data_IF_594580816796
#
_entry.id   IF_594580816796
#
_cell.length_a   1.000
_cell.length_b   1.000
_cell.length_c   1.000
_cell.angle_alpha   90.00
_cell.angle_beta   90.00
_cell.angle_gamma   90.00
#
_symmetry.space_group_name_H-M   'P 1'
#
loop_
_entity.id
_entity.type
_entity.pdbx_description
1 polymer ?
#
# COMPACT_ATOMS: atom_id res chain seq x y z
N UNK A 1 -8.24 -5.87 18.54
CA UNK A 1 -9.05 -4.70 18.46
C UNK A 1 -8.99 -4.48 16.75
N UNK A 2 -9.70 -5.29 16.39
CA UNK A 2 -10.23 -5.07 14.93
C UNK A 2 -11.09 -4.23 14.60
N UNK A 3 -10.57 -3.40 13.54
CA UNK A 3 -11.98 -2.01 13.69
C UNK A 3 -11.32 -0.59 13.57
N UNK A 4 -10.08 -0.52 13.68
CA UNK A 4 -9.69 0.83 13.64
C UNK A 4 -9.39 1.21 12.20
N UNK A 5 -9.31 0.37 11.08
CA UNK A 5 -9.47 0.68 10.08
C UNK A 5 -10.19 1.54 9.03
N UNK A 6 -11.41 0.73 9.97
CA UNK A 6 -13.16 1.03 9.77
C UNK A 6 -13.53 2.65 10.08
N UNK A 7 -13.43 2.31 11.39
CA UNK A 7 -13.92 4.52 12.30
C UNK A 7 -12.46 5.39 11.76
N UNK A 8 -11.38 5.26 10.90
CA UNK A 8 -10.48 5.48 10.53
C UNK A 8 -11.21 6.64 9.37
N UNK A 9 -12.18 6.20 8.75
CA UNK A 9 -12.58 6.60 7.24
C UNK A 9 -10.98 6.58 6.61
N UNK A 10 -10.17 5.60 6.47
CA UNK A 10 -9.19 5.91 5.26
C UNK A 10 -9.43 4.64 4.56
N UNK A 11 -9.42 5.27 3.01
CA UNK A 11 -8.99 3.90 1.56
C UNK A 11 -7.89 3.47 1.56
N UNK A 12 -8.16 2.17 1.51
CA UNK A 12 -7.04 1.65 0.84
C UNK A 12 -6.76 1.21 -0.58
N UNK A 13 -5.61 1.27 -1.21
CA UNK A 13 -5.41 0.94 -2.63
C UNK A 13 -4.63 -0.65 -2.72
N UNK A 14 -4.63 -1.01 -3.25
CA UNK A 14 -4.29 -2.26 -3.40
C UNK A 14 -3.22 -2.45 -4.41
N UNK A 15 -1.90 -2.54 -4.56
CA UNK A 15 -1.37 -3.20 -6.23
C UNK A 15 -1.75 -4.37 -6.58
N UNK A 16 -1.60 -4.49 -8.03
CA UNK A 16 -1.76 -5.64 -8.67
C UNK A 16 -0.65 -7.26 -7.92
N UNK A 17 0.28 -6.68 -7.21
CA UNK A 17 0.78 -7.72 -6.60
C UNK A 17 0.19 -8.90 -5.71
N UNK A 18 -0.54 -7.72 -4.42
CA UNK A 18 -1.41 -8.31 -3.66
C UNK A 18 -2.97 -9.02 -3.97
N UNK A 19 -3.02 -9.13 -5.67
CA UNK A 19 -4.12 -9.90 -6.29
C UNK A 19 -5.77 -9.26 -6.15
N UNK A 20 -6.54 -9.90 -6.78
CA UNK A 20 -7.91 -9.30 -6.36
C UNK A 20 -9.00 -9.85 -6.06
N UNK A 21 -8.67 -11.24 -4.90
CA UNK A 21 -9.54 -11.92 -4.29
C UNK A 21 -9.31 -12.07 -3.13
N UNK A 22 -8.21 -12.88 -2.76
CA UNK A 22 -7.78 -13.29 -1.14
C UNK A 22 -7.83 -12.02 -0.26
N UNK A 23 -6.94 -11.01 -0.66
CA UNK A 23 -6.36 -10.43 0.25
C UNK A 23 -7.17 -8.95 0.23
N UNK A 24 -8.37 -8.34 -0.45
CA UNK A 24 -8.96 -7.46 -0.32
C UNK A 24 -10.06 -8.28 0.36
N UNK A 25 -10.24 -9.68 0.35
CA UNK A 25 -11.50 -10.10 0.66
C UNK A 25 -11.57 -10.16 1.69
N UNK A 26 -10.19 -10.67 2.81
CA UNK A 26 -9.70 -10.54 3.97
C UNK A 26 -9.50 -9.36 4.72
N UNK A 27 -9.13 -8.46 3.94
CA UNK A 27 -9.27 -7.21 4.49
C UNK A 27 -11.21 -6.39 4.75
N UNK A 28 -11.82 -6.81 3.65
CA UNK A 28 -12.73 -6.12 3.99
C UNK A 28 -13.78 -6.81 4.83
N UNK A 29 -13.77 -8.21 5.37
CA UNK A 29 -14.16 -8.74 6.01
C UNK A 29 -13.62 -8.58 7.51
N UNK A 30 -12.58 -7.91 7.47
CA UNK A 30 -11.95 -7.12 8.97
C UNK A 30 -12.40 -5.65 9.09
N UNK A 31 -13.05 -4.89 8.32
CA UNK A 31 -13.82 -3.87 7.78
C UNK A 31 -12.79 -2.27 7.46
N UNK A 32 -11.97 -3.14 6.56
CA UNK A 32 -11.05 -2.12 5.90
C UNK A 32 -12.23 -1.26 4.56
N UNK A 33 -11.50 -0.21 4.46
CA UNK A 33 -12.33 0.37 2.91
C UNK A 33 -10.95 -0.50 2.09
N UNK A 34 -11.54 -0.52 0.97
CA UNK A 34 -10.31 -1.48 -0.11
C UNK A 34 -10.57 -1.47 -1.06
N UNK A 35 -9.86 -0.12 -2.26
CA UNK A 35 -10.66 -1.06 -3.83
C UNK A 35 -8.81 -1.39 -4.13
N UNK A 36 -9.02 -2.60 -5.51
CA UNK A 36 -8.02 -3.01 -6.18
C UNK A 36 -7.72 -2.78 -7.73
N UNK A 37 -6.76 -2.76 -7.85
CA UNK A 37 -6.31 -1.97 -9.63
C UNK A 37 -7.00 -2.62 -10.53
N UNK A 38 -8.36 -4.00 -10.14
CA UNK A 38 -8.54 -4.64 -11.25
C UNK A 38 -10.28 -4.05 -10.73
N UNK A 39 -10.88 -3.51 -9.98
CA UNK A 39 -12.03 -2.57 -9.52
C UNK A 39 -11.63 -1.64 -10.06
N UNK A 40 -10.64 -0.82 -9.84
CA UNK A 40 -10.51 1.14 -10.49
C UNK A 40 -10.38 0.98 -11.95
N UNK A 41 -9.64 0.20 -12.52
CA UNK A 41 -9.32 0.02 -13.96
C UNK A 41 -10.14 -0.70 -14.75
N UNK A 42 -10.39 -1.95 -14.05
CA UNK A 42 -10.90 -2.82 -15.10
C UNK A 42 -9.82 -4.12 -14.88
N UNK A 43 -10.31 -5.79 -15.18
CA UNK A 43 -9.42 -6.76 -15.24
C UNK A 43 -8.30 -6.76 -16.58
N UNK A 44 -8.83 -6.10 -17.86
CA UNK A 44 -7.98 -6.21 -18.98
C UNK A 44 -7.13 -5.13 -18.86
N UNK A 45 -7.54 -3.90 -18.11
CA UNK A 45 -6.53 -2.57 -18.65
C UNK A 45 -5.89 -2.91 -17.08
N UNK A 46 -6.14 -2.85 -15.73
CA UNK A 46 -5.38 -2.87 -15.00
C UNK A 46 -3.88 -3.62 -14.89
N UNK A 47 -3.69 -4.58 -16.04
CA UNK A 47 -2.69 -5.31 -16.62
C UNK A 47 -1.42 -4.31 -17.30
N UNK A 48 -2.31 -3.48 -17.67
CA UNK A 48 -1.34 -2.42 -18.68
C UNK A 48 -1.12 -1.22 -17.69
N UNK A 49 -1.62 -0.87 -16.74
CA UNK A 49 -1.39 0.48 -16.12
C UNK A 49 -0.09 0.90 -15.69
N UNK A 50 0.85 1.64 -15.83
CA UNK A 50 1.85 1.22 -15.39
C UNK A 50 1.82 1.74 -14.03
N UNK A 51 3.28 1.74 -13.08
CA UNK A 51 3.05 1.50 -11.25
C UNK A 51 3.21 3.32 -11.16
N UNK A 52 3.83 4.32 -11.88
CA UNK A 52 4.05 5.44 -11.70
C UNK A 52 2.52 6.24 -11.76
N UNK A 53 1.70 5.73 -12.79
CA UNK A 53 0.17 6.25 -13.02
C UNK A 53 -0.57 5.71 -11.70
N UNK A 54 -0.38 4.35 -11.33
CA UNK A 54 -1.94 4.47 -10.33
C UNK A 54 -1.48 4.74 -9.46
N UNK A 55 -0.02 4.73 -9.05
CA UNK A 55 0.31 5.22 -7.85
C UNK A 55 0.33 6.89 -7.60
N UNK A 56 0.33 7.78 -8.45
CA UNK A 56 -0.24 9.23 -8.49
C UNK A 56 -1.68 9.16 -8.39
N UNK A 57 -2.27 8.60 -9.07
CA UNK A 57 -3.84 8.86 -9.11
C UNK A 57 -4.67 8.05 -7.65
N UNK A 58 -3.82 6.88 -7.04
CA UNK A 58 -4.24 6.54 -5.41
C UNK A 58 -4.02 7.41 -4.47
N UNK A 59 -2.95 7.96 -5.15
CA UNK A 59 -2.53 9.01 -3.79
C UNK A 59 -3.37 10.76 -3.95
N UNK A 60 -3.26 11.03 -5.33
CA UNK A 60 -4.27 11.99 -5.32
C UNK A 60 -5.90 12.20 -4.71
N UNK A 61 -6.20 10.66 -4.90
CA UNK A 61 -7.48 10.63 -4.46
C UNK A 61 -7.53 10.50 -2.82
N UNK A 62 -6.26 10.81 -2.37
CA UNK A 62 -5.84 10.53 -0.54
C UNK A 62 -5.98 8.72 -0.44
N UNK A 63 -6.00 7.94 -1.30
CA UNK A 63 -5.69 6.74 -0.32
C UNK A 63 -4.40 6.17 0.17
N UNK A 64 -4.26 5.13 1.20
CA UNK A 64 -3.19 4.81 1.87
C UNK A 64 -3.11 3.67 0.53
N UNK A 65 -1.77 3.25 0.03
CA UNK A 65 -1.48 2.80 -0.76
C UNK A 65 -0.65 1.48 0.09
N UNK A 66 -1.03 0.20 -0.34
CA UNK A 66 -0.88 -1.24 0.28
C UNK A 66 0.12 -1.99 -1.32
N UNK A 67 1.21 -2.34 -0.90
CA UNK A 67 1.85 -2.87 -1.77
C UNK A 67 2.48 -4.45 -1.69
N UNK A 68 2.69 -4.87 -2.43
CA UNK A 68 3.39 -6.60 -2.37
C UNK A 68 5.02 -6.43 -2.09
N UNK A 69 5.48 -5.31 -2.37
CA UNK A 69 7.08 -5.54 -2.33
C UNK A 69 7.57 -4.21 -1.97
N UNK A 70 8.39 -4.30 -1.04
CA UNK A 70 9.35 -2.47 -0.85
C UNK A 70 9.86 -2.26 -1.41
N UNK A 71 10.78 -2.74 -2.91
CA UNK A 71 11.80 -2.72 -4.57
C UNK A 71 10.97 -1.26 -4.90
N UNK A 72 9.59 -0.76 -4.70
CA UNK A 72 8.43 0.45 -5.47
C UNK A 72 9.03 1.31 -4.94
N UNK A 73 9.99 1.30 -3.62
CA UNK A 73 10.60 2.85 -3.18
C UNK A 73 12.16 2.48 -3.16
N UNK A 74 12.57 1.73 -4.11
CA UNK A 74 13.94 1.60 -4.91
C UNK A 74 14.32 1.83 -6.48
N UNK A 75 12.99 1.51 -7.28
CA UNK A 75 12.76 1.68 -8.18
C UNK A 75 13.08 3.54 -8.85
N UNK A 76 13.79 3.58 -9.51
CA UNK A 76 13.56 5.37 -9.47
C UNK A 76 12.32 6.09 -10.12
N UNK A 77 11.78 5.65 -10.65
CA UNK A 77 10.12 5.98 -11.30
C UNK A 77 9.33 5.83 -10.50
N UNK A 78 9.40 4.33 -9.84
CA UNK A 78 8.32 4.92 -8.67
C UNK A 78 8.69 5.58 -7.58
N UNK A 79 9.71 5.30 -7.08
CA UNK A 79 10.01 6.08 -6.13
C UNK A 79 10.08 7.58 -5.81
N UNK A 80 10.07 8.13 -7.87
CA UNK A 80 9.90 9.38 -8.10
C UNK A 80 8.05 9.45 -7.45
N UNK A 81 7.52 8.94 -8.23
CA UNK A 81 6.11 8.50 -8.09
C UNK A 81 5.60 9.09 -6.59
N UNK A 82 6.32 7.97 -6.00
CA UNK A 82 5.88 8.05 -4.06
C UNK A 82 6.18 9.23 -3.94
N UNK A 83 7.18 9.88 -3.99
CA UNK A 83 7.62 11.03 -3.10
C UNK A 83 6.98 12.30 -3.99
N UNK A 84 6.95 12.64 -4.97
CA UNK A 84 6.11 13.57 -5.88
C UNK A 84 4.68 14.22 -5.29
N UNK A 85 3.97 12.40 -5.25
CA UNK A 85 2.57 12.68 -5.84
C UNK A 85 2.05 12.95 -3.34
N UNK A 86 2.83 12.46 -2.93
CA UNK A 86 2.92 12.57 -1.66
C UNK A 86 2.39 11.28 -0.78
N UNK A 87 2.81 10.08 -1.33
CA UNK A 87 2.00 9.02 -1.45
C UNK A 87 2.22 8.30 0.18
N UNK A 88 1.62 7.91 0.63
CA UNK A 88 1.31 6.79 2.06
C UNK A 88 1.52 5.84 1.88
N UNK A 89 2.48 5.06 1.78
CA UNK A 89 2.44 3.63 1.24
C UNK A 89 3.00 2.48 2.57
N UNK A 90 2.71 1.08 2.55
CA UNK A 90 2.69 0.24 3.46
C UNK A 90 3.48 -1.28 2.41
N UNK A 91 4.87 -1.66 2.71
CA UNK A 91 4.59 -2.70 1.36
C UNK A 91 5.55 -3.97 2.16
N UNK A 92 4.90 -5.14 1.95
CA UNK A 92 5.53 -6.47 2.51
C UNK A 92 6.80 -6.56 2.87
N UNK A 93 7.63 -6.48 3.58
CA UNK A 93 9.03 -6.72 3.52
C UNK A 93 9.60 -8.20 2.56
N UNK A 94 8.38 -9.10 2.21
CA UNK A 94 9.00 -10.47 1.57
C UNK A 94 8.07 -10.54 0.17
N UNK A 95 8.23 -10.68 -0.71
CA UNK A 95 7.51 -10.45 -1.90
C UNK A 95 6.94 -11.97 -2.22
N UNK A 96 7.39 -13.39 -1.36
CA UNK A 96 7.36 -14.30 -1.63
C UNK A 96 6.43 -14.93 -0.87
N UNK A 97 5.28 -14.18 0.05
CA UNK A 97 4.63 -14.84 0.97
C UNK A 97 3.31 -15.27 0.12
N UNK A 98 2.72 -16.29 0.67
CA UNK A 98 1.38 -16.60 0.34
C UNK A 98 0.20 -15.59 0.65
N UNK A 99 -0.43 -15.49 -0.61
CA UNK A 99 -1.55 -14.36 -0.35
C UNK A 99 -2.29 -14.20 1.22
N UNK A 100 -2.78 -15.40 2.03
CA UNK A 100 -2.99 -15.57 3.06
C UNK A 100 -2.32 -15.05 4.34
N UNK A 101 -0.20 -14.95 4.09
CA UNK A 101 0.38 -14.48 4.85
C UNK A 101 0.28 -12.85 4.66
N UNK A 102 -0.16 -12.26 3.23
CA UNK A 102 -0.06 -11.45 2.88
C UNK A 102 -1.01 -10.18 4.01
N UNK A 103 -2.31 -10.81 3.98
CA UNK A 103 -2.95 -9.98 4.47
C UNK A 103 -2.95 -10.28 6.15
N UNK A 104 -2.48 -11.27 6.68
CA UNK A 104 -2.45 -11.27 7.60
C UNK A 104 -1.13 -10.50 8.80
N UNK A 105 -0.51 -10.11 7.79
CA UNK A 105 0.45 -8.82 8.35
C UNK A 105 0.01 -7.71 7.95
N UNK A 106 -0.55 -7.03 7.37
CA UNK A 106 -1.40 -5.96 7.37
C UNK A 106 -2.24 -5.88 8.45
N UNK A 107 -3.58 -6.86 8.56
CA UNK A 107 -4.02 -7.15 9.96
C UNK A 107 -3.48 -7.08 11.55
N UNK A 108 -2.13 -7.67 11.21
CA UNK A 108 -1.49 -7.69 12.60
C UNK A 108 -0.97 -6.25 12.86
N UNK A 109 -0.79 -5.48 12.03
CA UNK A 109 -0.28 -4.15 11.75
C UNK A 109 -1.10 -2.95 11.66
N UNK A 110 -2.46 -3.58 11.94
CA UNK A 110 -3.91 -2.34 11.67
C UNK A 110 -3.37 -1.24 12.38
N UNK A 111 -3.51 -1.27 14.03
CA UNK A 111 -3.43 -0.01 14.81
C UNK A 111 -2.09 1.02 13.94
N UNK A 112 -0.80 0.12 13.86
CA UNK A 112 0.19 1.09 13.21
C UNK A 112 0.44 1.51 11.98
N UNK A 113 -0.74 0.91 11.28
CA UNK A 113 -0.67 1.33 9.67
C UNK A 113 -1.74 2.83 10.00
N UNK A 114 -2.51 2.45 10.17
CA UNK A 114 -3.92 4.01 10.63
C UNK A 114 -3.06 4.75 11.58
N UNK A 115 -2.15 4.75 12.87
CA UNK A 115 -1.98 5.66 13.16
C UNK A 115 -1.30 6.32 12.31
N UNK A 116 0.07 5.83 12.12
CA UNK A 116 1.09 6.07 10.67
C UNK A 116 0.24 6.96 9.72
N UNK A 117 -0.55 6.35 9.18
CA UNK A 117 -1.42 6.91 8.23
C UNK A 117 -1.86 8.43 7.96
N UNK A 118 -2.12 8.36 9.66
CA UNK A 118 -3.30 9.48 9.71
C UNK A 118 -2.52 10.95 10.36
N UNK A 119 -0.55 10.28 11.21
CA UNK A 119 0.03 11.51 11.69
C UNK A 119 1.00 11.85 11.09
N UNK A 120 1.51 10.87 9.57
CA UNK A 120 2.41 11.39 8.76
C UNK A 120 2.03 12.31 7.83
N UNK A 121 2.47 13.34 7.30
CA UNK A 121 2.22 14.37 6.40
C UNK A 121 2.95 14.62 5.17
N UNK A 122 4.12 13.46 5.45
CA UNK A 122 5.10 13.93 4.30
C UNK A 122 5.56 12.58 3.35
N UNK A 123 5.35 12.11 2.52
CA UNK A 123 5.63 11.07 1.40
C UNK A 123 6.46 9.67 2.40
N UNK A 124 5.43 8.89 2.45
CA UNK A 124 6.47 7.91 3.40
C UNK A 124 6.38 6.30 2.85
N UNK A 125 7.00 5.44 3.51
CA UNK A 125 6.94 4.04 2.80
C UNK A 125 7.44 3.17 3.94
N UNK A 126 6.84 2.41 4.36
CA UNK A 126 6.95 1.27 5.69
C UNK A 126 6.98 0.10 5.63
N UNK A 127 8.07 -0.79 5.21
CA UNK A 127 8.37 -2.20 5.26
C UNK A 127 7.34 -2.77 6.01
N UNK A 128 6.12 -3.72 5.76
CA UNK A 128 5.53 -4.68 6.79
C UNK A 128 6.23 -6.09 7.09
N UNK A 129 6.66 -6.08 7.95
CA UNK A 129 7.89 -6.96 8.65
C UNK A 129 6.58 -7.94 9.41
N UNK A 130 6.95 -9.24 9.75
CA UNK A 130 6.37 -10.03 10.34
C UNK A 130 5.71 -9.40 11.76
N UNK A 131 7.05 -8.78 12.87
CA UNK A 131 6.81 -8.45 13.76
C UNK A 131 6.54 -6.83 14.01
N UNK A 132 7.01 -5.87 12.69
CA UNK A 132 7.29 -4.80 12.75
C UNK A 132 6.92 -3.79 11.68
N UNK A 133 6.95 -2.77 12.20
CA UNK A 133 6.59 -2.00 10.82
C UNK A 133 8.05 -0.80 10.52
N UNK A 134 8.78 -1.30 10.03
CA UNK A 134 10.37 -0.99 9.43
C UNK A 134 10.19 0.40 8.68
N UNK A 135 10.42 1.65 8.43
CA UNK A 135 10.44 2.98 7.50
C UNK A 135 11.56 2.98 6.75
N UNK A 136 11.08 3.27 5.73
CA UNK A 136 12.39 2.96 4.74
C UNK A 136 12.94 4.15 3.98
N UNK A 137 14.14 4.37 3.68
CA UNK A 137 13.89 5.20 2.37
C UNK A 137 13.22 5.40 1.19
N UNK A 138 12.94 6.12 0.74
CA UNK A 138 12.11 6.20 -0.65
C UNK A 138 13.93 7.05 -1.41
N UNK A 139 13.94 6.37 -2.42
CA UNK A 139 14.98 6.25 -3.21
C UNK A 139 15.02 7.70 -4.40
N UNK A 140 14.62 8.78 -3.57
CA UNK A 140 14.16 10.15 -4.18
C UNK A 140 13.95 11.26 -3.58
N UNK A 141 14.60 12.32 -3.27
CA UNK A 141 15.48 12.98 -4.75
C UNK A 141 16.58 12.15 -4.89
N UNK A 142 16.89 11.85 -6.24
CA UNK A 142 18.93 11.16 -6.22
C UNK A 142 19.58 12.22 -5.60
N UNK A 143 20.48 11.84 -4.83
CA UNK A 143 21.52 12.51 -4.27
C UNK A 143 22.12 12.78 -4.66
N UNK A 144 22.66 13.95 -5.15
CA UNK A 144 23.80 14.41 -6.28
C UNK A 144 24.71 13.94 -6.29
#
# INVERSE_FOLDING_TARGET
MAGEAHDSGLTFFLDRGLGSVIVPTALREAGWIVETMDERYGKDRSQHIPDQQWIEEATIRGDVLLCKDIEIASNPLEAQALYVSGARAFALANAALPGQEMFRRFLLHETSIVNHAKRITVPFIFAVHEDRLRRKSIRYPLKR
#
